data_IF_580288667175
#
_entry.id   IF_580288667175
#
_cell.length_a   1.000
_cell.length_b   1.000
_cell.length_c   1.000
_cell.angle_alpha   90.00
_cell.angle_beta   90.00
_cell.angle_gamma   90.00
#
_symmetry.space_group_name_H-M   'P 1'
#
loop_
_entity.id
_entity.type
_entity.pdbx_description
1 polymer ?
#
# COMPACT_ATOMS: atom_id res chain seq x y z
N UNK A 1 5.06 -19.19 -16.81
CA UNK A 1 3.36 -18.42 -17.04
C UNK A 1 3.19 -17.94 -18.78
N UNK A 2 1.89 -18.29 -19.21
CA UNK A 2 2.29 -17.96 -20.37
C UNK A 2 2.48 -16.33 -21.14
N UNK A 3 2.78 -15.82 -22.41
CA UNK A 3 2.82 -14.62 -22.50
C UNK A 3 1.76 -13.71 -22.34
N UNK A 4 0.99 -14.22 -22.58
CA UNK A 4 -0.19 -13.50 -22.34
C UNK A 4 -0.49 -13.10 -20.85
N UNK A 5 -0.43 -13.64 -20.29
CA UNK A 5 -0.83 -13.29 -18.30
C UNK A 5 0.78 -12.38 -18.05
N UNK A 6 1.50 -12.73 -18.78
CA UNK A 6 2.65 -11.56 -18.49
C UNK A 6 2.72 -10.05 -18.99
N UNK A 7 2.14 -10.17 -19.90
CA UNK A 7 1.47 -8.61 -20.48
C UNK A 7 0.25 -7.89 -19.83
N UNK A 8 -0.89 -9.25 -19.44
CA UNK A 8 -1.65 -8.62 -18.86
C UNK A 8 -1.13 -7.94 -17.62
N UNK A 9 -0.26 -8.90 -16.87
CA UNK A 9 0.18 -8.59 -15.76
C UNK A 9 0.98 -7.05 -15.71
N UNK A 10 1.67 -5.95 -16.84
CA UNK A 10 2.36 -5.37 -16.84
C UNK A 10 1.10 -4.39 -17.44
N UNK A 11 0.16 -4.85 -18.41
CA UNK A 11 -0.64 -3.76 -18.50
C UNK A 11 -1.71 -3.10 -16.94
N UNK A 12 -2.12 -3.70 -16.38
CA UNK A 12 -2.75 -3.65 -15.10
C UNK A 12 -1.54 -2.81 -14.27
N UNK A 13 -0.54 -3.37 -14.12
CA UNK A 13 0.10 -2.22 -13.17
C UNK A 13 0.72 -1.15 -13.76
N UNK A 14 0.58 -0.80 -14.68
CA UNK A 14 0.49 0.47 -15.84
C UNK A 14 -0.74 1.00 -15.47
N UNK A 15 -1.74 0.44 -15.75
CA UNK A 15 -3.48 1.03 -15.62
C UNK A 15 -3.64 1.56 -13.71
N UNK A 16 -2.84 0.64 -13.05
CA UNK A 16 -3.23 0.95 -11.60
C UNK A 16 -2.13 2.57 -11.61
N UNK A 17 -0.88 2.30 -11.89
CA UNK A 17 -0.02 3.73 -11.96
C UNK A 17 -0.97 4.79 -12.26
N UNK A 18 -1.49 4.66 -13.79
CA UNK A 18 -2.19 6.26 -14.50
C UNK A 18 -3.12 6.66 -13.40
N UNK A 19 -3.73 5.06 -12.58
CA UNK A 19 -5.02 5.60 -11.78
C UNK A 19 -4.82 6.31 -10.14
N UNK A 20 -3.76 5.89 -10.22
CA UNK A 20 -2.66 6.38 -8.75
C UNK A 20 -2.30 7.83 -8.96
N UNK A 21 -1.83 8.22 -10.14
CA UNK A 21 -1.23 9.35 -10.31
C UNK A 21 -2.65 10.52 -10.97
N UNK A 22 -3.47 10.02 -11.22
CA UNK A 22 -5.17 10.75 -11.44
C UNK A 22 -5.06 11.31 -9.94
N UNK A 23 -5.99 9.89 -8.95
CA UNK A 23 -6.27 10.31 -7.99
C UNK A 23 -5.21 11.26 -6.93
N UNK A 24 -3.91 10.96 -7.04
CA UNK A 24 -3.14 11.97 -6.53
C UNK A 24 -3.43 13.54 -7.09
N UNK A 25 -3.10 13.26 -8.05
CA UNK A 25 -3.21 14.85 -8.75
C UNK A 25 -4.84 15.69 -8.34
N UNK A 26 -5.62 14.44 -8.12
CA UNK A 26 -7.15 15.49 -8.05
C UNK A 26 -7.08 15.46 -6.14
N UNK A 27 -6.46 14.73 -5.63
CA UNK A 27 -6.45 15.16 -4.14
C UNK A 27 -5.49 16.04 -3.47
N UNK A 28 -4.52 16.05 -4.19
CA UNK A 28 -3.76 17.31 -4.05
C UNK A 28 -3.73 18.65 -4.69
N UNK A 29 -4.28 18.46 -5.79
CA UNK A 29 -4.92 19.68 -5.83
C UNK A 29 -6.04 20.05 -5.30
N UNK A 30 -6.98 19.49 -4.69
CA UNK A 30 -8.31 19.50 -3.80
C UNK A 30 -7.43 20.20 -2.31
N UNK A 31 -6.32 19.55 -1.83
CA UNK A 31 -5.75 19.36 -0.61
C UNK A 31 -5.11 21.23 -0.62
N UNK A 32 -4.48 21.52 -1.56
CA UNK A 32 -4.06 22.92 -2.29
C UNK A 32 -4.98 24.28 -1.95
N UNK A 33 -6.07 23.80 -2.80
CA UNK A 33 -7.27 24.90 -2.52
C UNK A 33 -8.15 24.70 -1.23
N UNK A 34 -7.97 23.78 -0.67
CA UNK A 34 -8.35 23.89 1.28
C UNK A 34 -7.53 24.67 1.56
N UNK A 35 -5.93 24.30 1.91
CA UNK A 35 -5.21 25.02 2.29
C UNK A 35 -5.31 26.53 1.89
N UNK A 36 -4.76 26.74 0.88
CA UNK A 36 -4.59 28.16 0.41
C UNK A 36 -6.32 29.17 0.91
N UNK A 37 -7.20 28.36 0.62
CA UNK A 37 -8.53 29.53 1.67
C UNK A 37 -8.55 29.19 2.98
N UNK A 38 -8.05 28.03 3.60
CA UNK A 38 -7.53 28.35 5.30
C UNK A 38 -6.61 29.44 5.87
N UNK A 39 -5.41 29.87 4.36
CA UNK A 39 -4.58 30.54 5.11
C UNK A 39 -4.76 32.45 4.77
N UNK A 40 -5.52 32.41 3.42
CA UNK A 40 -6.10 33.51 2.91
C UNK A 40 -7.13 34.14 3.21
N UNK A 41 -8.63 33.08 3.71
CA UNK A 41 -9.76 33.92 3.77
C UNK A 41 -9.56 34.45 5.36
N UNK A 42 -10.21 35.92 5.76
CA UNK A 42 -10.38 36.30 6.52
C UNK A 42 -11.54 36.56 7.23
N UNK A 43 -11.58 36.11 8.57
CA UNK A 43 -12.53 35.73 9.56
C UNK A 43 -13.55 36.81 10.00
N UNK A 44 -14.72 37.36 9.52
CA UNK A 44 -15.78 37.92 10.20
C UNK A 44 -16.89 36.83 10.67
N UNK A 45 -18.07 37.82 11.22
CA UNK A 45 -18.82 37.15 12.54
C UNK A 45 -20.14 36.99 11.30
N UNK A 46 -21.14 35.78 11.18
CA UNK A 46 -22.09 36.05 10.47
C UNK A 46 -23.29 35.77 11.63
N UNK A 47 -24.47 35.93 11.01
CA UNK A 47 -25.82 34.85 11.98
C UNK A 47 -26.21 33.72 10.80
N UNK A 48 -27.09 32.81 11.17
CA UNK A 48 -27.64 31.65 10.06
C UNK A 48 -29.41 32.53 10.22
N UNK A 49 -29.26 32.54 9.01
CA UNK A 49 -30.60 33.00 8.86
C UNK A 49 -31.58 32.10 8.40
N UNK A 50 -31.17 30.92 7.89
CA UNK A 50 -31.95 29.76 7.72
C UNK A 50 -31.33 28.38 7.54
N UNK A 51 -32.11 27.34 8.17
CA UNK A 51 -31.21 26.18 8.24
C UNK A 51 -32.10 24.76 7.78
N UNK A 52 -32.19 24.51 6.47
CA UNK A 52 -32.80 23.44 6.14
C UNK A 52 -32.39 21.91 6.59
N UNK A 53 -32.94 20.73 6.70
CA UNK A 53 -32.39 19.46 6.91
C UNK A 53 -33.40 18.58 5.70
N UNK A 54 -32.00 18.41 4.97
CA UNK A 54 -32.14 17.00 3.95
C UNK A 54 -32.37 16.23 4.11
N UNK A 55 -32.75 14.81 4.11
CA UNK A 55 -32.33 13.58 4.65
C UNK A 55 -32.16 12.63 3.22
N UNK A 56 -30.95 11.21 3.26
CA UNK A 56 -30.93 10.54 2.20
C UNK A 56 -30.94 8.97 2.97
N UNK A 57 -31.55 8.37 2.60
CA UNK A 57 -31.49 6.67 2.66
C UNK A 57 -30.07 6.36 2.27
N UNK A 58 -29.25 5.44 3.38
CA UNK A 58 -28.56 4.85 2.72
C UNK A 58 -28.25 3.59 3.41
N UNK A 59 -27.42 2.63 3.40
CA UNK A 59 -27.85 1.09 3.65
C UNK A 59 -28.14 0.80 4.85
N UNK A 60 -27.22 1.72 5.90
CA UNK A 60 -27.77 1.36 7.23
C UNK A 60 -28.15 2.81 8.19
N UNK A 61 -29.63 3.06 7.80
CA UNK A 61 -30.41 4.27 8.04
C UNK A 61 -30.46 4.86 6.94
N UNK A 62 -30.76 6.32 8.07
CA UNK A 62 -30.70 7.69 6.76
C UNK A 62 -29.43 9.04 7.77
N UNK A 63 -28.87 9.58 6.66
CA UNK A 63 -28.35 10.51 6.84
C UNK A 63 -28.68 11.83 6.55
N UNK A 64 -28.42 13.00 7.64
CA UNK A 64 -29.42 14.43 7.46
C UNK A 64 -28.18 15.32 7.04
N UNK A 65 -28.38 16.13 5.71
CA UNK A 65 -27.60 17.83 5.50
C UNK A 65 -28.32 18.43 6.16
N UNK A 66 -27.24 19.32 6.38
CA UNK A 66 -27.73 20.87 6.93
C UNK A 66 -27.37 21.55 5.52
N UNK A 67 -28.65 22.36 4.82
CA UNK A 67 -28.33 23.39 3.75
C UNK A 67 -28.60 24.69 4.44
N UNK A 68 -27.96 25.84 4.67
CA UNK A 68 -27.73 26.69 5.73
C UNK A 68 -27.84 28.42 5.01
N UNK A 69 -28.72 29.12 5.09
CA UNK A 69 -28.34 30.28 4.93
C UNK A 69 -27.63 31.28 5.87
N UNK A 70 -26.59 32.00 5.24
CA UNK A 70 -25.95 33.10 6.50
C UNK A 70 -25.55 34.44 6.06
N UNK A 71 -26.51 35.72 6.50
CA UNK A 71 -26.12 36.96 6.57
C UNK A 71 -24.61 36.94 6.90
N UNK A 72 -23.33 38.19 6.76
CA UNK A 72 -22.43 38.47 6.58
C UNK A 72 -22.07 39.85 6.30
N UNK A 73 -20.77 40.61 6.96
CA UNK A 73 -20.72 41.67 6.29
C UNK A 73 -19.47 41.51 5.37
N UNK A 74 -19.05 41.77 4.92
CA UNK A 74 -17.91 42.19 3.82
C UNK A 74 -18.10 43.32 3.07
N UNK A 75 -16.52 44.27 2.90
CA UNK A 75 -16.41 45.06 2.27
C UNK A 75 -17.67 46.60 2.59
N UNK A 76 -17.84 46.93 4.31
CA UNK A 76 -19.01 47.66 4.28
C UNK A 76 -20.03 47.32 3.81
N UNK A 77 -20.71 46.06 3.05
CA UNK A 77 -21.97 45.39 2.85
C UNK A 77 -22.98 44.41 3.30
N UNK A 78 -23.68 44.07 3.84
CA UNK A 78 -24.24 43.28 4.25
C UNK A 78 -24.59 41.99 2.92
N UNK A 79 -23.68 40.75 3.09
CA UNK A 79 -24.11 39.85 2.16
C UNK A 79 -24.73 38.61 2.75
N UNK A 80 -24.99 37.73 1.92
CA UNK A 80 -25.58 36.33 2.09
C UNK A 80 -24.78 35.19 1.42
N UNK A 81 -24.68 33.96 2.22
CA UNK A 81 -23.81 32.76 1.66
C UNK A 81 -24.65 31.41 2.00
N UNK A 82 -24.64 30.69 1.74
CA UNK A 82 -24.80 29.26 1.52
C UNK A 82 -23.75 27.81 1.81
N UNK A 83 -22.76 28.33 1.44
CA UNK A 83 -21.88 27.56 1.62
C UNK A 83 -21.36 26.86 2.91
N UNK A 84 -21.42 25.76 3.39
CA UNK A 84 -20.57 25.18 4.85
C UNK A 84 -19.05 24.98 4.50
N UNK A 85 -18.38 24.54 3.51
CA UNK A 85 -17.59 23.91 3.59
C UNK A 85 -17.10 24.16 1.83
N UNK A 86 -15.62 25.08 1.31
CA UNK A 86 -15.16 25.05 0.80
C UNK A 86 -15.49 24.09 -0.43
N UNK A 87 -15.23 23.06 0.23
CA UNK A 87 -15.53 21.67 -1.04
C UNK A 87 -17.09 21.06 -0.31
N UNK A 88 -17.87 20.75 -1.10
CA UNK A 88 -18.89 20.66 -0.81
C UNK A 88 -18.91 19.16 -0.45
N UNK A 89 -18.21 18.28 -1.35
CA UNK A 89 -18.40 16.99 -0.85
C UNK A 89 -17.73 16.58 0.64
N UNK A 90 -16.42 17.67 1.49
CA UNK A 90 -16.48 17.31 2.68
C UNK A 90 -17.65 18.46 3.30
N UNK A 91 -19.07 18.46 3.11
CA UNK A 91 -20.33 18.84 3.96
C UNK A 91 -20.61 18.32 5.01
N UNK A 92 -21.04 18.67 6.62
CA UNK A 92 -21.08 17.74 7.65
C UNK A 92 -22.45 17.13 7.36
N UNK A 93 -22.34 15.52 7.57
CA UNK A 93 -23.55 14.38 7.88
C UNK A 93 -23.80 14.18 8.90
N UNK A 94 -25.28 14.01 9.79
CA UNK A 94 -25.62 13.93 10.33
C UNK A 94 -26.86 12.81 11.19
N UNK A 95 -26.49 11.93 12.30
CA UNK A 95 -27.50 10.95 12.52
C UNK A 95 -28.75 11.33 12.39
N UNK A 96 -29.07 12.37 13.02
CA UNK A 96 -30.37 12.99 13.33
C UNK A 96 -30.91 14.34 12.87
N UNK A 97 -32.38 14.69 12.27
CA UNK A 97 -32.30 15.99 11.65
C UNK A 97 -32.19 16.95 13.38
N UNK A 98 -32.46 16.39 14.49
CA UNK A 98 -32.16 17.87 15.29
C UNK A 98 -30.65 17.74 15.89
N UNK A 99 -29.53 16.74 15.07
CA UNK A 99 -28.21 17.21 15.23
C UNK A 99 -27.72 17.95 14.43
N UNK A 100 -28.69 17.95 13.04
CA UNK A 100 -28.11 18.69 11.93
C UNK A 100 -28.76 20.25 12.09
N UNK A 101 -29.75 20.84 12.86
CA UNK A 101 -30.59 21.85 13.73
C UNK A 101 -29.96 22.59 14.28
N UNK A 102 -29.16 21.83 14.86
CA UNK A 102 -28.85 22.57 16.76
C UNK A 102 -27.00 22.76 16.32
N UNK A 103 -26.66 22.02 15.24
CA UNK A 103 -25.56 22.26 14.56
C UNK A 103 -25.54 23.83 13.84
N UNK A 104 -26.43 24.33 13.41
CA UNK A 104 -26.58 25.48 12.74
C UNK A 104 -28.10 26.36 13.37
N UNK A 105 -27.77 26.74 14.63
CA UNK A 105 -29.32 27.20 14.89
C UNK A 105 -29.92 28.56 14.40
N UNK A 106 -31.17 28.64 13.86
CA UNK A 106 -31.17 30.14 13.23
C UNK A 106 -31.18 30.95 14.33
N UNK A 107 -30.78 32.11 13.67
CA UNK A 107 -30.45 33.77 14.34
C UNK A 107 -29.12 33.45 15.60
N UNK A 108 -28.46 32.51 15.54
CA UNK A 108 -27.14 31.75 15.97
C UNK A 108 -26.01 32.53 14.89
N UNK A 109 -24.96 33.04 16.08
CA UNK A 109 -23.88 33.58 15.44
C UNK A 109 -22.66 32.78 15.16
N UNK A 110 -22.18 32.82 14.04
CA UNK A 110 -20.95 32.15 13.19
C UNK A 110 -19.92 32.37 12.66
N UNK A 111 -18.80 31.99 12.95
CA UNK A 111 -17.36 32.91 12.34
C UNK A 111 -17.59 32.67 10.93
N UNK A 112 -17.52 33.42 9.80
CA UNK A 112 -17.99 33.16 8.31
C UNK A 112 -16.55 34.01 8.19
N UNK A 113 -15.72 32.86 6.87
CA UNK A 113 -14.32 33.10 6.31
C UNK A 113 -14.67 33.80 4.92
N UNK A 114 -14.37 34.77 4.54
CA UNK A 114 -14.65 35.70 3.53
C UNK A 114 -13.23 35.52 2.33
N UNK A 115 -13.43 35.56 1.10
CA UNK A 115 -12.03 35.62 0.36
C UNK A 115 -12.00 36.79 -0.13
N UNK A 116 -11.00 37.44 0.30
CA UNK A 116 -10.50 38.86 0.21
C UNK A 116 -10.26 39.13 -1.45
N UNK A 117 -10.32 38.39 -2.21
CA UNK A 117 -10.25 38.50 -3.82
C UNK A 117 -11.81 38.68 -4.46
N UNK A 118 -12.62 38.08 -4.02
CA UNK A 118 -14.15 38.05 -3.67
C UNK A 118 -14.72 37.92 -3.01
N UNK A 119 -15.21 39.28 -2.19
CA UNK A 119 -15.79 39.06 -0.96
C UNK A 119 -17.89 38.44 -1.23
N UNK A 120 -17.91 37.84 -2.45
CA UNK A 120 -19.16 37.19 -2.60
C UNK A 120 -19.17 36.14 -2.42
N UNK A 121 -17.61 35.51 -1.93
CA UNK A 121 -17.40 33.81 -1.85
C UNK A 121 -16.82 33.69 -0.52
N UNK A 122 -17.83 33.26 0.42
CA UNK A 122 -17.41 32.58 1.42
C UNK A 122 -17.84 31.14 2.02
N UNK A 123 -17.63 30.95 3.43
CA UNK A 123 -18.05 29.88 3.81
C UNK A 123 -17.49 30.14 5.34
N UNK A 124 -18.26 28.97 5.85
CA UNK A 124 -18.46 28.55 7.30
C UNK A 124 -17.19 27.97 7.78
N UNK A 125 -16.10 27.09 7.25
CA UNK A 125 -15.28 26.23 7.57
C UNK A 125 -14.15 26.44 5.97
N UNK A 126 -13.27 26.69 6.78
CA UNK A 126 -11.90 26.47 5.29
C UNK A 126 -11.05 25.93 6.04
N UNK A 127 -9.78 25.63 5.25
CA UNK A 127 -8.50 25.01 5.86
C UNK A 127 -8.61 23.57 5.17
N UNK A 128 -7.44 22.91 5.57
CA UNK A 128 -7.38 21.56 4.88
C UNK A 128 -8.31 20.49 6.01
N UNK A 129 -9.38 19.72 5.68
CA UNK A 129 -9.86 19.07 5.60
C UNK A 129 -9.70 17.30 6.22
N UNK A 130 -9.63 16.76 7.55
CA UNK A 130 -9.58 15.61 7.92
C UNK A 130 -9.83 14.20 6.66
N UNK A 131 -10.72 14.13 6.33
CA UNK A 131 -11.39 13.43 5.11
C UNK A 131 -10.33 13.54 3.85
N UNK A 132 -9.71 14.86 3.46
CA UNK A 132 -8.92 15.21 2.40
C UNK A 132 -7.32 14.33 2.65
N UNK A 133 -7.06 14.57 4.52
CA UNK A 133 -5.86 14.57 4.77
C UNK A 133 -5.92 12.29 5.04
N UNK A 134 -6.98 12.37 5.35
CA UNK A 134 -7.06 10.67 5.45
C UNK A 134 -7.02 10.23 3.78
N UNK A 135 -7.41 10.87 2.89
CA UNK A 135 -7.65 10.37 1.64
C UNK A 135 -6.20 10.44 0.85
N UNK A 136 -5.26 11.13 1.30
CA UNK A 136 -3.83 11.43 0.76
C UNK A 136 -3.08 10.08 1.27
N UNK A 137 -3.25 9.88 2.94
CA UNK A 137 -2.78 9.03 3.33
C UNK A 137 -3.18 7.20 2.63
N UNK A 138 -4.54 6.91 2.35
CA UNK A 138 -5.14 6.02 1.38
C UNK A 138 -4.46 6.00 0.14
N UNK A 139 -4.14 6.95 -0.82
CA UNK A 139 -3.84 7.28 -1.86
C UNK A 139 -2.12 6.37 -2.17
N UNK A 140 -1.32 6.63 -0.98
CA UNK A 140 0.02 6.42 -0.45
C UNK A 140 -0.04 4.80 -0.62
N UNK A 141 -1.49 4.06 -0.22
CA UNK A 141 -1.57 2.28 -0.26
C UNK A 141 -1.77 2.15 -1.74
N UNK A 142 -2.38 2.57 -2.64
CA UNK A 142 -2.01 2.60 -4.11
C UNK A 142 -1.21 2.79 -4.31
N UNK A 143 -0.05 3.81 -4.40
CA UNK A 143 1.13 4.34 -5.09
C UNK A 143 2.36 2.97 -4.25
N UNK A 144 2.18 2.45 -3.00
CA UNK A 144 2.69 1.56 -2.52
C UNK A 144 2.69 0.28 -3.61
N UNK A 145 1.63 -0.16 -3.87
CA UNK A 145 0.98 -1.45 -4.73
C UNK A 145 1.20 -1.50 -5.83
N UNK A 146 0.74 -0.42 -6.37
CA UNK A 146 1.44 0.18 -8.22
C UNK A 146 2.91 -0.47 -8.25
N UNK A 147 3.64 0.48 -7.01
CA UNK A 147 5.23 0.34 -7.65
C UNK A 147 5.56 -1.29 -7.26
N UNK A 148 5.05 -1.93 -6.14
CA UNK A 148 5.25 -3.02 -5.75
C UNK A 148 5.43 -4.29 -6.41
N UNK A 149 3.99 -3.77 -7.92
CA UNK A 149 3.31 -4.88 -9.00
C UNK A 149 4.58 -4.49 -10.09
N UNK A 150 4.96 -2.96 -10.45
CA UNK A 150 5.53 -2.80 -11.46
C UNK A 150 6.46 -3.34 -11.86
N UNK A 151 7.66 -3.68 -10.89
CA UNK A 151 9.08 -3.81 -10.68
C UNK A 151 8.99 -5.33 -11.95
N UNK A 152 8.22 -6.56 -10.98
CA UNK A 152 8.39 -7.84 -10.90
C UNK A 152 7.46 -7.95 -13.00
N UNK A 153 6.59 -7.31 -12.95
CA UNK A 153 5.67 -7.21 -14.30
C UNK A 153 6.92 -6.75 -15.26
N UNK A 154 7.64 -5.88 -15.15
CA UNK A 154 9.04 -5.72 -16.13
C UNK A 154 9.78 -6.27 -16.34
N UNK A 155 10.29 -6.93 -14.84
CA UNK A 155 11.33 -8.40 -15.20
C UNK A 155 11.01 -9.26 -16.30
N UNK A 156 9.65 -9.58 -15.73
CA UNK A 156 8.87 -11.36 -16.48
C UNK A 156 8.86 -10.67 -17.42
N UNK A 157 8.56 -9.38 -18.06
CA UNK A 157 8.72 -9.17 -19.69
C UNK A 157 10.29 -9.09 -20.25
N UNK A 158 11.41 -8.52 -19.59
CA UNK A 158 12.68 -8.76 -20.13
C UNK A 158 13.25 -10.62 -20.05
N UNK A 159 12.98 -11.54 -18.70
CA UNK A 159 13.14 -12.70 -19.22
C UNK A 159 12.73 -13.51 -20.08
N UNK A 160 13.27 -13.04 -21.40
CA UNK A 160 12.76 -14.55 -22.50
C UNK A 160 13.53 -15.65 -22.05
N UNK A 161 13.29 -16.90 -21.95
CA UNK A 161 13.49 -17.88 -22.02
C UNK A 161 14.25 -18.80 -20.63
N UNK A 162 14.95 -18.32 -19.30
CA UNK A 162 14.62 -19.17 -18.59
C UNK A 162 14.53 -18.23 -17.53
N UNK A 163 13.56 -18.98 -16.54
CA UNK A 163 13.30 -18.31 -15.33
C UNK A 163 14.08 -18.76 -14.22
N UNK A 164 15.05 -19.39 -14.41
CA UNK A 164 16.09 -19.63 -13.00
C UNK A 164 16.77 -18.47 -13.10
N UNK A 165 17.28 -17.96 -13.70
CA UNK A 165 17.95 -16.58 -13.76
C UNK A 165 17.41 -15.41 -13.66
N UNK A 166 16.30 -15.47 -12.61
CA UNK A 166 15.27 -14.35 -12.14
C UNK A 166 15.59 -14.46 -10.59
N UNK A 167 16.21 -15.67 -10.40
CA UNK A 167 16.68 -15.92 -8.71
C UNK A 167 18.20 -15.75 -8.73
N UNK A 168 18.99 -16.21 -9.62
CA UNK A 168 20.81 -16.01 -10.35
C UNK A 168 20.91 -14.63 -9.72
N UNK A 169 21.63 -14.56 -8.62
CA UNK A 169 22.67 -13.59 -8.33
C UNK A 169 23.90 -13.82 -8.53
N UNK A 170 24.21 -15.17 -8.71
CA UNK A 170 25.86 -15.38 -8.89
C UNK A 170 25.75 -16.24 -9.64
N UNK A 171 26.43 -16.93 -10.37
CA UNK A 171 26.81 -18.71 -11.44
C UNK A 171 28.18 -17.98 -11.83
N UNK A 172 29.03 -18.58 -11.28
CA UNK A 172 30.29 -18.76 -11.93
C UNK A 172 31.04 -20.32 -12.01
N UNK A 173 31.89 -20.69 -12.07
CA UNK A 173 32.62 -22.00 -12.08
C UNK A 173 32.95 -22.59 -10.78
N UNK A 174 32.86 -21.94 -9.72
CA UNK A 174 32.96 -21.86 -8.06
C UNK A 174 31.96 -22.16 -7.63
N UNK A 175 31.00 -20.86 -7.64
CA UNK A 175 30.20 -20.85 -6.80
C UNK A 175 28.71 -20.01 -7.19
N UNK A 176 27.29 -20.64 -7.23
CA UNK A 176 25.75 -20.17 -7.25
C UNK A 176 25.35 -19.26 -6.34
N UNK A 177 24.73 -18.25 -6.31
CA UNK A 177 23.69 -18.02 -5.34
C UNK A 177 22.60 -17.56 -5.77
N UNK A 178 21.40 -18.46 -5.20
CA UNK A 178 20.46 -18.31 -5.64
C UNK A 178 19.45 -17.55 -4.33
N UNK A 179 19.00 -16.32 -5.05
CA UNK A 179 17.85 -15.77 -4.02
C UNK A 179 16.68 -16.43 -4.52
N UNK A 180 15.73 -16.50 -3.05
CA UNK A 180 14.50 -17.40 -3.09
C UNK A 180 12.67 -16.27 -2.43
N UNK A 181 13.87 -14.61 -2.40
CA UNK A 181 13.15 -13.76 -2.26
C UNK A 181 12.89 -12.75 -3.46
N UNK A 182 11.42 -12.48 -4.18
CA UNK A 182 11.60 -11.61 -5.12
C UNK A 182 11.70 -9.83 -4.67
N UNK A 183 11.13 -9.78 -3.39
CA UNK A 183 11.58 -8.22 -2.98
C UNK A 183 12.60 -7.84 -2.24
N UNK A 184 13.04 -7.07 -2.99
CA UNK A 184 14.23 -6.09 -2.55
C UNK A 184 13.78 -5.31 -1.31
N UNK A 185 15.13 -4.58 -0.74
CA UNK A 185 14.93 -3.90 0.43
C UNK A 185 13.81 -2.69 0.00
N UNK A 186 13.92 -2.21 -1.40
CA UNK A 186 13.24 -0.70 -1.28
C UNK A 186 11.92 -1.42 -1.56
N UNK A 187 11.37 -2.10 -2.36
CA UNK A 187 10.24 -2.45 -2.19
C UNK A 187 9.86 -3.22 -1.03
N UNK A 188 10.92 -3.65 -0.13
CA UNK A 188 9.81 -4.34 1.15
C UNK A 188 9.79 -2.81 1.90
N UNK A 189 10.28 -1.45 1.91
CA UNK A 189 10.32 -0.33 2.60
C UNK A 189 9.08 0.03 2.00
N UNK A 190 8.86 0.37 0.90
CA UNK A 190 7.77 0.89 0.05
C UNK A 190 6.39 0.22 0.72
N UNK A 191 6.34 -1.22 0.28
CA UNK A 191 5.07 -2.00 1.01
C UNK A 191 4.47 -1.46 2.48
N UNK A 192 5.89 -1.27 3.59
CA UNK A 192 5.46 -1.10 4.49
C UNK A 192 5.07 0.18 4.79
N UNK A 193 5.67 1.45 4.28
CA UNK A 193 4.83 2.55 4.06
C UNK A 193 3.67 2.46 3.53
N UNK A 194 3.08 1.75 2.27
CA UNK A 194 1.65 1.57 2.65
C UNK A 194 0.61 1.14 3.28
N UNK A 195 1.70 -0.21 4.25
CA UNK A 195 0.52 -0.73 5.21
C UNK A 195 0.53 0.46 6.83
N UNK A 196 1.55 1.22 6.54
CA UNK A 196 1.58 2.63 7.88
C UNK A 196 0.44 3.57 7.20
N UNK A 197 0.43 3.96 6.24
CA UNK A 197 -0.65 4.75 5.71
C UNK A 197 -2.33 4.71 6.28
N UNK A 198 -2.21 3.06 5.87
CA UNK A 198 -3.71 2.42 6.05
C UNK A 198 -3.92 3.24 7.78
N UNK A 199 -3.22 2.62 8.92
CA UNK A 199 -3.08 3.26 10.09
C UNK A 199 -3.16 4.72 10.40
N UNK A 200 -2.22 5.42 9.63
CA UNK A 200 -1.72 6.38 10.04
C UNK A 200 -3.58 7.26 9.38
N UNK A 201 -4.05 6.80 8.05
CA UNK A 201 -5.32 7.49 7.55
C UNK A 201 -6.53 7.21 8.40
N UNK A 202 -6.44 5.65 8.68
CA UNK A 202 -7.83 5.56 9.79
C UNK A 202 -7.54 6.21 11.02
N UNK A 203 -6.48 6.56 11.88
CA UNK A 203 -6.17 7.37 13.16
C UNK A 203 -6.70 8.85 12.66
N UNK A 204 -6.84 9.17 11.60
CA UNK A 204 -6.91 10.67 11.49
C UNK A 204 -7.84 10.57 11.19
N UNK A 205 -9.19 9.75 10.95
CA UNK A 205 -10.36 9.72 10.93
C UNK A 205 -10.80 9.31 12.28
N UNK A 206 -10.26 8.74 12.77
CA UNK A 206 -11.30 8.04 14.41
C UNK A 206 -10.93 9.16 15.61
N UNK A 207 -9.57 9.90 15.33
CA UNK A 207 -9.02 10.49 16.37
C UNK A 207 -10.07 11.99 16.61
N UNK A 208 -10.15 13.02 17.77
CA UNK A 208 -10.40 14.27 17.50
C UNK A 208 -9.45 15.16 16.94
N UNK A 209 -9.90 15.98 16.50
CA UNK A 209 -9.23 17.10 15.84
C UNK A 209 -7.91 17.66 16.22
N UNK A 210 -8.74 18.08 17.52
CA UNK A 210 -7.08 18.35 18.08
C UNK A 210 -5.88 17.84 18.46
N UNK A 211 -5.47 16.36 18.14
CA UNK A 211 -4.42 15.84 17.25
C UNK A 211 -3.84 16.28 16.15
N UNK A 212 -2.40 17.24 16.08
CA UNK A 212 -2.08 17.02 15.11
C UNK A 212 -1.70 15.60 14.46
N UNK A 213 -2.28 14.79 13.74
CA UNK A 213 -1.64 13.53 13.17
C UNK A 213 -1.33 13.69 11.83
N UNK A 214 -1.33 14.64 11.15
CA UNK A 214 -1.46 14.92 9.78
C UNK A 214 -0.10 15.30 10.09
N UNK A 215 0.66 15.85 10.46
CA UNK A 215 2.38 16.14 10.83
C UNK A 215 3.34 15.06 11.21
N UNK A 216 2.45 14.16 12.60
CA UNK A 216 3.19 12.75 12.93
C UNK A 216 2.95 12.19 11.79
N UNK A 217 1.60 12.00 11.28
CA UNK A 217 2.25 10.42 10.15
C UNK A 217 3.11 10.85 9.23
N UNK A 218 3.48 11.83 8.73
CA UNK A 218 4.68 11.62 7.72
C UNK A 218 6.07 11.24 8.51
N UNK A 219 6.55 11.72 9.71
CA UNK A 219 7.75 11.42 10.51
C UNK A 219 7.40 9.44 10.17
N UNK A 220 6.17 9.07 10.99
CA UNK A 220 5.77 7.66 11.36
C UNK A 220 6.57 6.92 10.01
N UNK A 221 5.38 7.28 8.72
CA UNK A 221 5.51 6.69 7.48
C UNK A 221 7.35 6.44 6.87
N UNK A 222 7.84 7.71 7.21
CA UNK A 222 9.37 7.73 7.30
C UNK A 222 10.21 6.54 7.62
N UNK A 223 9.91 6.38 9.11
CA UNK A 223 10.58 5.91 9.92
C UNK A 223 10.19 4.22 9.93
N UNK A 224 8.56 3.68 9.48
CA UNK A 224 8.66 2.64 8.99
C UNK A 224 9.36 1.93 8.05
N UNK A 225 9.30 3.36 6.94
CA UNK A 225 9.57 2.66 5.69
C UNK A 225 11.45 2.45 5.68
N UNK A 226 12.04 3.42 6.34
CA UNK A 226 13.49 3.09 6.36
C UNK A 226 13.75 1.85 7.22
N UNK A 227 12.89 2.03 8.45
CA UNK A 227 13.41 0.34 9.34
C UNK A 227 12.75 -1.11 8.67
N UNK A 228 11.68 -1.19 7.45
CA UNK A 228 11.47 -2.52 6.82
C UNK A 228 12.97 -2.27 5.77
N UNK A 229 13.22 -1.26 5.12
CA UNK A 229 14.44 -1.57 4.32
C UNK A 229 15.64 -1.87 4.91
N UNK A 230 15.73 -1.45 6.21
CA UNK A 230 17.44 -1.34 6.82
C UNK A 230 16.92 -3.07 7.42
N UNK A 231 15.76 -3.22 8.00
CA UNK A 231 15.82 -4.90 8.11
C UNK A 231 15.84 -5.66 7.02
N UNK A 232 14.97 -5.01 5.85
CA UNK A 232 15.40 -6.50 4.71
C UNK A 232 16.55 -6.51 4.07
N UNK A 233 17.23 -5.18 3.90
CA UNK A 233 18.87 -5.23 3.72
C UNK A 233 19.99 -5.55 4.28
N UNK A 234 18.95 -5.42 5.88
CA UNK A 234 20.43 -6.28 6.50
C UNK A 234 20.17 -8.09 6.22
N UNK A 235 19.31 -8.55 6.14
CA UNK A 235 18.81 -9.95 5.89
C UNK A 235 19.29 -10.37 4.63
N UNK A 236 19.37 -9.31 3.63
CA UNK A 236 19.73 -10.01 2.68
C UNK A 236 21.55 -10.13 2.71
N UNK A 237 21.85 -9.03 3.35
CA UNK A 237 23.48 -9.13 3.48
C UNK A 237 23.52 -10.53 4.37
N UNK A 238 22.52 -10.93 4.97
CA UNK A 238 23.19 -11.99 6.04
C UNK A 238 22.90 -13.20 5.29
N UNK A 239 22.56 -12.88 4.10
CA UNK A 239 22.10 -14.09 3.21
C UNK A 239 21.07 -14.94 3.27
N UNK A 240 19.92 -14.61 4.20
CA UNK A 240 18.80 -15.07 5.11
C UNK A 240 17.78 -15.45 3.59
N UNK A 241 17.85 -15.38 2.57
CA UNK A 241 17.11 -15.53 1.42
C UNK A 241 17.28 -16.40 0.46
N UNK A 242 18.96 -16.50 0.85
CA UNK A 242 20.14 -17.45 -0.43
C UNK A 242 20.48 -18.69 -0.37
N UNK A 243 20.20 -19.50 -1.44
CA UNK A 243 20.57 -20.68 -1.80
C UNK A 243 22.30 -20.16 -2.08
N UNK A 244 22.96 -20.76 -1.61
CA UNK A 244 24.98 -20.56 -2.08
C UNK A 244 24.93 -22.45 -2.27
N UNK A 245 25.43 -22.21 -3.32
CA UNK A 245 26.09 -23.92 -3.71
C UNK A 245 27.40 -23.30 -4.02
N UNK A 246 28.43 -23.93 -3.13
CA UNK A 246 29.39 -23.99 -3.56
C UNK A 246 30.40 -25.40 -4.36
N UNK A 247 30.51 -24.85 -5.53
CA UNK A 247 30.73 -26.36 -6.19
C UNK A 247 32.22 -26.88 -6.02
N UNK A 248 33.48 -25.41 -5.28
CA UNK A 248 34.38 -26.05 -4.95
C UNK A 248 34.83 -27.04 -3.65
N UNK A 249 33.96 -26.49 -3.15
CA UNK A 249 33.79 -27.66 -1.59
C UNK A 249 32.94 -28.19 -1.94
N UNK A 250 32.13 -28.34 -2.60
CA UNK A 250 30.86 -29.54 -2.58
C UNK A 250 29.71 -29.62 -1.87
N UNK A 251 29.53 -28.08 -0.76
CA UNK A 251 28.52 -27.58 0.00
C UNK A 251 27.66 -27.41 -0.67
N UNK A 252 26.54 -27.34 0.37
CA UNK A 252 25.14 -26.28 -0.47
C UNK A 252 24.79 -25.84 1.18
N UNK A 253 24.65 -24.54 0.95
CA UNK A 253 24.16 -23.57 2.11
C UNK A 253 22.49 -23.20 2.51
N UNK A 254 21.90 -24.15 2.52
CA UNK A 254 19.97 -23.94 2.71
C UNK A 254 19.28 -22.17 3.82
N UNK A 255 19.07 -21.32 3.42
CA UNK A 255 18.60 -20.40 4.32
C UNK A 255 18.11 -20.91 5.77
N UNK A 256 18.28 -19.97 6.54
CA UNK A 256 17.35 -20.17 7.92
C UNK A 256 15.84 -20.46 7.15
N UNK A 257 14.76 -21.20 7.96
CA UNK A 257 13.65 -21.28 7.81
C UNK A 257 13.28 -20.21 9.18
N UNK A 258 11.74 -20.41 8.94
CA UNK A 258 11.20 -19.55 10.41
C UNK A 258 11.65 -20.37 11.55
N UNK A 259 12.44 -19.61 12.20
CA UNK A 259 12.38 -20.15 13.85
C UNK A 259 13.55 -21.39 13.70
N UNK A 260 14.29 -21.38 12.52
CA UNK A 260 16.10 -22.28 12.16
C UNK A 260 17.00 -21.48 12.05
N UNK A 261 17.76 -21.83 12.49
CA UNK A 261 19.50 -21.66 11.64
C UNK A 261 19.42 -22.23 10.17
N UNK A 262 20.40 -21.66 9.62
CA UNK A 262 20.68 -21.88 7.94
C UNK A 262 21.40 -23.24 8.07
N UNK A 263 21.62 -24.07 7.18
CA UNK A 263 22.01 -25.43 7.75
C UNK A 263 23.17 -25.39 6.27
N UNK A 264 24.10 -25.96 6.38
CA UNK A 264 25.47 -25.93 5.60
C UNK A 264 25.60 -27.70 5.21
N UNK A 265 25.19 -28.19 4.10
CA UNK A 265 25.21 -29.59 3.72
C UNK A 265 25.76 -30.10 2.62
N UNK A 266 26.77 -30.91 3.06
CA UNK A 266 27.46 -31.49 2.21
C UNK A 266 26.32 -32.18 0.70
N UNK A 267 26.36 -31.46 -0.42
CA UNK A 267 25.87 -31.96 -1.78
C UNK A 267 25.85 -33.32 -1.82
N UNK A 268 26.90 -34.01 -1.65
CA UNK A 268 26.52 -35.88 -1.78
C UNK A 268 25.88 -36.22 -0.47
N UNK A 269 25.43 -35.70 0.41
CA UNK A 269 24.33 -36.33 1.35
C UNK A 269 22.58 -35.76 1.08
N UNK A 270 22.70 -35.25 -0.37
CA UNK A 270 21.63 -34.62 -0.53
C UNK A 270 20.67 -35.63 -1.43
N UNK A 271 19.72 -36.97 -0.64
CA UNK A 271 19.49 -37.70 -1.10
C UNK A 271 17.98 -37.28 -2.13
N UNK A 272 17.45 -36.36 -2.06
CA UNK A 272 16.34 -36.05 -2.84
C UNK A 272 15.60 -35.04 -2.86
N UNK A 273 14.97 -34.16 -4.10
CA UNK A 273 14.44 -33.27 -3.72
C UNK A 273 13.00 -33.12 -3.91
N UNK A 274 12.44 -33.01 -3.36
CA UNK A 274 10.70 -33.68 -3.28
C UNK A 274 9.78 -32.34 -3.96
N UNK A 275 8.94 -32.29 -4.70
CA UNK A 275 8.03 -31.36 -5.06
C UNK A 275 6.41 -31.90 -4.36
N UNK A 276 5.96 -31.43 -3.47
CA UNK A 276 4.70 -31.49 -2.82
C UNK A 276 3.75 -30.33 -3.45
N UNK A 277 2.22 -31.14 -3.59
CA UNK A 277 1.49 -30.27 -4.11
C UNK A 277 1.23 -29.61 -2.72
N UNK A 278 0.86 -27.79 -2.96
CA UNK A 278 0.70 -27.48 -1.63
C UNK A 278 -1.19 -27.61 -1.41
N UNK A 279 -1.59 -28.16 -0.40
CA UNK A 279 -3.01 -28.44 0.00
C UNK A 279 -3.70 -27.02 -0.07
N UNK A 280 -3.25 -25.56 0.02
CA UNK A 280 -4.22 -24.34 0.42
C UNK A 280 -5.18 -23.77 -0.83
N UNK A 281 -6.18 -24.49 -0.48
CA UNK A 281 -7.20 -24.62 -1.97
C UNK A 281 -8.09 -23.41 -1.18
N UNK A 282 -8.19 -22.22 -1.40
CA UNK A 282 -9.38 -21.18 -0.74
C UNK A 282 -9.11 -20.19 -1.63
N UNK A 283 -9.15 -20.59 -3.22
CA UNK A 283 -9.31 -19.79 -4.06
C UNK A 283 -9.72 -20.13 -5.61
N UNK A 284 -10.68 -19.09 -5.67
CA UNK A 284 -11.74 -19.77 -7.33
C UNK A 284 -10.74 -19.62 -8.37
N UNK A 285 -9.83 -18.95 -8.60
CA UNK A 285 -9.05 -19.02 -9.24
C UNK A 285 -7.52 -19.85 -8.82
N UNK A 286 -7.84 -21.56 -9.04
CA UNK A 286 -6.71 -22.54 -8.52
C UNK A 286 -5.37 -22.20 -9.36
N UNK A 287 -4.47 -21.67 -9.07
CA UNK A 287 -3.11 -21.64 -9.72
C UNK A 287 -2.60 -22.59 -9.11
N UNK A 288 -2.21 -23.68 -9.28
CA UNK A 288 -1.24 -24.88 -8.54
C UNK A 288 -0.31 -24.18 -7.79
N UNK A 289 -0.04 -24.26 -6.53
CA UNK A 289 0.92 -24.08 -6.08
C UNK A 289 1.60 -25.25 -5.57
N UNK A 290 3.42 -25.02 -5.18
CA UNK A 290 3.66 -26.19 -4.77
C UNK A 290 5.12 -25.93 -3.74
N UNK A 291 5.28 -27.21 -2.97
CA UNK A 291 6.12 -27.04 -1.71
C UNK A 291 7.50 -28.04 -2.07
N UNK A 292 8.19 -27.19 -2.14
CA UNK A 292 9.69 -27.79 -2.37
C UNK A 292 10.41 -28.33 -1.01
N UNK A 293 10.95 -29.50 -0.78
CA UNK A 293 11.58 -29.94 -0.03
C UNK A 293 12.59 -30.71 -0.17
N UNK A 294 13.96 -30.31 0.58
CA UNK A 294 14.98 -31.36 0.38
C UNK A 294 14.95 -32.53 1.85
N UNK A 295 15.47 -33.70 0.96
CA UNK A 295 15.63 -34.91 1.85
C UNK A 295 17.42 -34.62 1.97
N UNK A 296 17.68 -35.08 3.25
CA UNK A 296 19.29 -35.09 3.38
C UNK A 296 19.07 -36.32 4.35
N UNK A 297 20.11 -37.45 4.07
CA UNK A 297 20.33 -38.82 4.50
C UNK A 297 20.73 -39.08 6.39
N UNK A 298 20.80 -37.73 6.76
CA UNK A 298 20.46 -37.40 8.37
C UNK A 298 19.91 -36.91 8.92
N UNK A 299 18.61 -36.03 8.30
CA UNK A 299 18.16 -35.43 8.98
C UNK A 299 16.18 -35.33 8.35
N UNK A 300 15.50 -35.01 9.04
CA UNK A 300 14.11 -35.19 8.62
C UNK A 300 14.17 -33.80 7.52
N UNK A 301 12.95 -34.43 6.44
CA UNK A 301 12.55 -33.43 5.16
C UNK A 301 12.68 -31.82 5.45
N UNK A 302 13.59 -31.07 5.11
CA UNK A 302 13.51 -29.87 5.00
C UNK A 302 12.65 -28.95 3.83
N UNK A 303 11.44 -28.25 4.31
CA UNK A 303 10.80 -27.54 3.61
C UNK A 303 11.58 -26.19 3.18
N UNK A 304 12.13 -25.94 1.83
CA UNK A 304 13.13 -25.32 1.20
C UNK A 304 11.83 -23.84 0.88
N UNK A 305 10.65 -23.90 -0.26
CA UNK A 305 10.46 -22.71 -0.11
C UNK A 305 8.81 -23.32 -0.56
N UNK A 306 7.87 -22.38 0.10
CA UNK A 306 6.39 -23.08 -0.14
C UNK A 306 6.06 -21.90 -0.51
N UNK A 307 4.68 -22.66 -1.34
CA UNK A 307 3.16 -21.88 -2.13
C UNK A 307 3.76 -21.11 -3.14
N UNK A 308 5.11 -21.83 -3.74
CA UNK A 308 5.28 -21.17 -5.15
C UNK A 308 4.44 -21.68 -6.18
N UNK A 309 4.55 -21.12 -7.40
CA UNK A 309 4.09 -21.16 -8.03
C UNK A 309 4.53 -22.65 -8.96
N UNK A 310 3.76 -23.47 -9.38
CA UNK A 310 4.09 -25.04 -9.51
C UNK A 310 5.55 -24.97 -11.05
N UNK A 311 5.19 -24.05 -11.91
CA UNK A 311 5.99 -24.02 -12.99
C UNK A 311 7.72 -23.40 -12.21
N UNK A 312 7.61 -22.30 -11.37
CA UNK A 312 8.68 -21.88 -10.97
C UNK A 312 8.93 -22.99 -9.64
N UNK A 313 8.72 -23.80 -9.31
CA UNK A 313 9.08 -24.81 -8.24
C UNK A 313 9.99 -25.99 -9.16
N UNK A 314 9.32 -26.08 -9.99
CA UNK A 314 9.76 -27.34 -10.85
C UNK A 314 11.08 -26.88 -11.66
N UNK A 315 11.25 -25.81 -11.69
CA UNK A 315 12.52 -25.13 -12.42
C UNK A 315 13.65 -25.03 -10.97
N UNK A 316 12.82 -24.55 -10.17
CA UNK A 316 13.77 -24.41 -9.13
C UNK A 316 14.28 -25.80 -8.40
N UNK A 317 13.62 -26.97 -8.43
CA UNK A 317 13.64 -28.02 -8.26
C UNK A 317 14.24 -29.00 -9.05
N UNK A 318 14.61 -28.13 -10.24
CA UNK A 318 15.63 -29.47 -11.37
C UNK A 318 16.99 -28.51 -11.45
N UNK A 319 17.05 -27.20 -11.16
CA UNK A 319 18.25 -26.46 -11.20
C UNK A 319 19.15 -27.12 -9.49
N UNK A 320 18.28 -27.43 -8.55
CA UNK A 320 18.78 -27.74 -7.38
C UNK A 320 19.19 -29.60 -7.27
N UNK A 321 18.70 -30.10 -8.53
CA UNK A 321 18.84 -31.63 -8.62
C UNK A 321 19.89 -31.58 -9.47
N UNK A 322 20.39 -30.36 -10.59
CA UNK A 322 21.60 -30.70 -11.49
C UNK A 322 22.50 -30.26 -10.56
N UNK A 323 22.51 -29.25 -9.41
CA UNK A 323 23.76 -29.03 -8.82
C UNK A 323 24.30 -29.88 -7.75
N UNK A 324 23.14 -30.60 -7.42
CA UNK A 324 23.12 -31.83 -6.36
C UNK A 324 23.96 -32.91 -7.20
N UNK A 325 23.84 -33.16 -8.26
CA UNK A 325 24.52 -34.18 -9.24
C UNK A 325 23.57 -35.32 -8.92
N UNK A 326 22.10 -35.07 -9.10
CA UNK A 326 20.59 -36.14 -8.77
C UNK A 326 20.09 -36.59 -9.66
N UNK A 327 20.31 -36.48 -10.93
CA UNK A 327 20.18 -36.10 -12.27
C UNK A 327 20.56 -36.88 -13.42
N UNK A 328 21.93 -38.08 -12.66
CA UNK A 328 22.95 -38.58 -13.28
C UNK A 328 22.21 -39.98 -14.20
N UNK A 329 21.01 -40.22 -13.77
CA UNK A 329 20.58 -41.52 -14.11
C UNK A 329 19.35 -40.81 -14.68
N UNK A 330 18.91 -41.13 -16.14
CA UNK A 330 18.08 -41.17 -16.97
C UNK A 330 18.64 -40.49 -18.63
#
# INVERSE_FOLDING_TARGET
MSTGTRFFGLLLAIALLIGAFIADWYLIRRAMTQHASGASWQQTTGTIVTTTVTSRKVKNGRRYRAAVTYAYEAAGETRTGSTIVVDESEAPSFRSESAAKSAFPQGGSVPVYVDPADPTNAALVVGLQKKTIALLYFAGVLNAFALTMLRPSIRSFGARGEPIRYYLIEDDASRAVLRLSHLNALEFGVMWIGLASIAVGLGILLLPSSVPMAWIGLPVLAGVGVLGFLWRFAAHRAGRFDIVVDRASGFVTFPPGIGRAAVVQDMALVDQIELRDSTVSNSKNKQPTADIYVHTADTEPRALAKWIERGEAELLAKWLRRECALDSDG
#
